data_IF_142399630688
#
_entry.id   IF_142399630688
#
_cell.length_a   1.000
_cell.length_b   1.000
_cell.length_c   1.000
_cell.angle_alpha   90.00
_cell.angle_beta   90.00
_cell.angle_gamma   90.00
#
_symmetry.space_group_name_H-M   'P 1'
#
loop_
_entity.id
_entity.type
_entity.pdbx_description
1 polymer ?
#
# COMPACT_ATOMS: atom_id res chain seq x y z
N UNK A 1 0.01 1.97 3.88
CA UNK A 1 -1.01 2.09 5.18
C UNK A 1 -2.11 1.61 4.38
N UNK A 2 -2.88 0.73 5.26
CA UNK A 2 -4.43 0.07 4.95
C UNK A 2 -4.89 1.38 5.28
N UNK A 3 -6.09 0.94 4.54
CA UNK A 3 -7.21 1.93 4.51
C UNK A 3 -7.87 2.03 5.88
N UNK A 4 -8.91 3.29 6.25
CA UNK A 4 -9.44 3.23 7.61
C UNK A 4 -10.36 2.25 8.02
N UNK A 5 -11.13 1.58 7.11
CA UNK A 5 -12.13 0.34 7.44
C UNK A 5 -11.19 -0.83 7.90
N UNK A 6 -9.89 -1.20 7.18
CA UNK A 6 -9.38 -2.38 7.46
C UNK A 6 -8.34 -2.16 8.57
N UNK A 7 -7.93 -1.12 8.75
CA UNK A 7 -7.06 -0.69 9.87
C UNK A 7 -7.91 -0.64 11.47
N UNK A 8 -9.13 -0.38 11.69
CA UNK A 8 -10.22 -0.61 12.36
C UNK A 8 -10.85 -1.73 12.38
N UNK A 9 -10.87 -2.66 11.75
CA UNK A 9 -11.15 -3.79 12.09
C UNK A 9 -10.08 -5.17 12.57
N UNK A 10 -8.99 -4.58 11.89
CA UNK A 10 -7.79 -4.95 12.92
C UNK A 10 -7.15 -4.50 13.95
N UNK A 11 -8.06 -3.29 14.79
CA UNK A 11 -7.62 -2.89 16.08
C UNK A 11 -7.93 -3.87 16.75
N UNK A 12 -7.31 -3.66 18.10
CA UNK A 12 -7.62 -3.84 19.87
C UNK A 12 -8.46 -3.42 20.21
N UNK A 13 -9.44 -3.54 21.04
CA UNK A 13 -10.59 -3.29 21.59
C UNK A 13 -10.43 -2.98 23.21
N UNK A 14 -9.09 -1.99 23.12
CA UNK A 14 -9.00 -1.22 24.05
C UNK A 14 -8.02 -0.07 24.29
N UNK A 15 -8.26 0.68 24.64
CA UNK A 15 -7.65 1.94 24.75
C UNK A 15 -6.00 2.05 24.14
N UNK A 16 -5.18 2.77 23.76
CA UNK A 16 -3.50 2.97 23.48
C UNK A 16 -3.08 3.64 24.84
N UNK A 17 -3.70 5.14 25.62
CA UNK A 17 -3.45 5.50 26.32
C UNK A 17 -4.23 5.61 27.27
N UNK A 18 -3.74 5.88 28.42
CA UNK A 18 -4.57 6.20 29.78
C UNK A 18 -4.76 7.30 29.99
N UNK A 19 -4.08 8.53 29.41
CA UNK A 19 -4.10 9.45 29.53
C UNK A 19 -3.92 10.78 28.46
N UNK A 20 -3.85 11.84 28.64
CA UNK A 20 -3.18 12.69 27.28
C UNK A 20 -1.98 13.26 27.32
N UNK A 21 -1.44 13.26 28.52
CA UNK A 21 0.37 13.67 28.02
C UNK A 21 1.31 12.43 27.70
N UNK A 22 0.46 11.10 28.23
CA UNK A 22 1.09 9.78 27.34
C UNK A 22 0.93 9.95 26.02
N UNK A 23 -0.41 10.31 25.60
CA UNK A 23 -0.70 10.46 23.97
C UNK A 23 0.28 11.88 23.20
N UNK A 24 0.32 12.99 23.95
CA UNK A 24 1.37 14.15 23.62
C UNK A 24 2.88 13.45 23.48
N UNK A 25 3.13 12.69 24.71
CA UNK A 25 4.62 12.63 24.46
C UNK A 25 4.74 11.50 23.24
N UNK A 26 3.98 10.35 23.11
CA UNK A 26 3.96 9.59 21.84
C UNK A 26 3.91 9.99 20.76
N UNK A 27 2.80 10.73 20.36
CA UNK A 27 2.77 11.39 19.51
C UNK A 27 4.32 12.45 19.24
N UNK A 28 4.32 13.36 20.07
CA UNK A 28 5.74 13.73 19.58
C UNK A 28 6.88 12.98 18.84
N UNK A 29 7.07 11.76 19.65
CA UNK A 29 8.25 10.87 18.89
C UNK A 29 7.64 10.30 17.50
N UNK A 30 6.56 10.42 16.96
CA UNK A 30 5.64 9.10 16.25
C UNK A 30 5.24 10.40 14.72
N UNK A 31 3.67 10.62 15.45
CA UNK A 31 3.00 11.50 14.36
C UNK A 31 3.33 12.79 13.45
N UNK A 32 3.85 13.60 15.08
CA UNK A 32 4.45 14.87 14.29
C UNK A 32 5.26 15.28 13.76
N UNK A 33 6.13 14.11 13.43
CA UNK A 33 6.88 14.09 12.31
C UNK A 33 6.86 12.86 11.03
N UNK A 34 5.68 12.38 11.01
CA UNK A 34 5.42 11.21 10.25
C UNK A 34 4.84 11.79 9.01
N UNK A 35 5.30 11.47 8.03
CA UNK A 35 5.12 12.15 6.35
C UNK A 35 3.53 11.81 6.19
N UNK A 36 3.06 10.53 7.16
CA UNK A 36 1.29 10.10 6.65
C UNK A 36 0.32 10.96 7.50
N UNK A 37 0.82 11.39 8.47
CA UNK A 37 0.51 12.23 9.36
C UNK A 37 0.58 14.07 8.70
N UNK A 38 1.34 14.17 7.73
CA UNK A 38 2.03 15.93 7.39
C UNK A 38 0.72 16.75 7.03
N UNK A 39 -0.12 15.19 5.81
CA UNK A 39 -2.11 15.96 5.59
C UNK A 39 -2.75 17.31 6.50
N UNK A 40 -2.83 16.00 7.49
CA UNK A 40 -3.59 16.60 8.72
C UNK A 40 -3.28 18.00 9.00
N UNK A 41 -1.67 17.97 9.59
CA UNK A 41 -1.42 19.22 10.16
C UNK A 41 -1.10 20.29 9.15
N UNK A 42 -1.65 20.16 8.46
CA UNK A 42 -1.73 21.07 6.98
C UNK A 42 -3.11 21.34 6.72
N UNK A 43 -4.18 20.67 7.46
CA UNK A 43 -5.21 20.88 7.39
C UNK A 43 -6.19 20.33 6.06
N UNK A 44 -5.33 19.20 5.64
CA UNK A 44 -6.03 18.01 5.02
C UNK A 44 -6.44 16.88 5.69
N UNK A 45 -7.38 16.96 6.72
CA UNK A 45 -7.65 15.69 7.45
C UNK A 45 -8.68 15.02 6.47
N UNK A 46 -8.91 14.96 5.37
CA UNK A 46 -9.15 13.78 4.09
C UNK A 46 -8.01 12.86 3.82
N UNK A 47 -7.00 13.31 4.20
CA UNK A 47 -5.98 12.49 3.71
C UNK A 47 -5.05 12.00 4.43
N UNK A 48 -5.68 12.22 6.09
CA UNK A 48 -5.09 12.51 7.60
C UNK A 48 -4.26 10.52 7.46
N UNK A 49 -3.63 10.60 8.10
CA UNK A 49 -2.99 8.80 9.20
C UNK A 49 -4.50 8.40 10.00
N UNK A 50 -4.87 7.41 8.96
CA UNK A 50 -6.15 6.46 9.51
C UNK A 50 -6.18 6.08 11.27
N UNK A 51 -4.87 5.77 11.31
CA UNK A 51 -4.40 5.15 12.72
C UNK A 51 -5.02 6.20 13.84
N UNK A 52 -4.49 7.39 13.54
CA UNK A 52 -4.75 8.55 15.05
C UNK A 52 -6.35 8.54 15.28
N UNK A 53 -7.17 8.66 14.01
CA UNK A 53 -8.87 8.03 14.20
C UNK A 53 -8.94 7.29 15.06
N UNK A 54 -8.55 5.65 14.81
CA UNK A 54 -8.96 5.13 15.57
C UNK A 54 -8.37 4.48 16.85
N UNK A 55 -7.35 5.24 17.32
CA UNK A 55 -6.74 6.07 18.72
C UNK A 55 -7.81 6.44 19.80
N UNK A 56 -7.92 7.59 18.81
CA UNK A 56 -8.96 8.88 19.30
C UNK A 56 -10.86 7.74 19.42
N UNK A 57 -11.24 6.96 18.86
CA UNK A 57 -11.92 6.19 19.10
C UNK A 57 -11.82 5.47 20.39
N UNK A 58 -10.76 5.33 21.22
CA UNK A 58 -10.01 4.43 22.12
C UNK A 58 -10.27 2.60 22.09
N UNK A 59 -9.35 2.48 20.79
CA UNK A 59 -9.36 1.48 19.70
C UNK A 59 -7.48 1.52 20.14
N UNK A 60 -6.54 0.94 19.80
CA UNK A 60 -5.21 0.57 19.74
C UNK A 60 -5.10 -0.37 18.02
N UNK A 61 -4.21 0.55 17.24
CA UNK A 61 -4.10 0.40 16.04
C UNK A 61 -3.54 -1.13 15.76
N UNK A 62 -3.40 -1.76 14.91
CA UNK A 62 -2.51 -3.51 14.95
C UNK A 62 -1.14 -3.12 14.97
N UNK A 63 -0.85 -1.82 14.02
CA UNK A 63 0.45 -1.25 13.62
C UNK A 63 1.26 -0.84 14.83
N UNK A 64 0.61 -0.31 15.67
CA UNK A 64 0.91 -0.33 17.26
C UNK A 64 1.59 -0.87 18.47
N UNK A 65 3.05 -1.57 17.95
CA UNK A 65 3.59 -2.57 18.71
C UNK A 65 4.74 -2.18 20.03
N UNK A 66 4.43 -3.17 20.89
CA UNK A 66 5.34 -3.07 21.87
C UNK A 66 6.09 -4.56 22.15
N UNK A 67 6.95 -4.87 22.72
CA UNK A 67 8.12 -5.66 22.98
C UNK A 67 8.15 -6.28 24.46
N UNK A 68 7.35 -5.12 25.39
CA UNK A 68 7.57 -5.97 26.76
C UNK A 68 6.20 -5.00 27.46
N UNK A 69 5.38 -5.71 28.50
CA UNK A 69 4.53 -5.16 29.08
C UNK A 69 4.91 -3.54 29.48
N UNK A 70 6.49 -3.40 30.33
CA UNK A 70 6.54 -2.44 30.80
C UNK A 70 6.38 -0.81 29.36
N UNK A 71 6.71 -1.13 28.30
CA UNK A 71 6.51 -0.24 27.28
C UNK A 71 5.22 -0.07 27.09
N UNK A 72 3.91 -1.24 26.99
CA UNK A 72 2.30 -1.10 27.23
C UNK A 72 2.40 -0.24 28.60
N UNK A 73 2.70 -0.26 29.62
CA UNK A 73 2.18 0.35 30.41
C UNK A 73 2.67 2.13 30.72
N UNK A 74 3.84 1.73 30.01
CA UNK A 74 4.23 3.63 29.08
C UNK A 74 3.28 4.24 28.10
N UNK A 75 3.26 3.56 27.37
CA UNK A 75 2.02 3.80 26.64
C UNK A 75 3.78 4.12 25.03
N UNK A 76 5.02 3.14 25.07
CA UNK A 76 5.99 3.34 24.12
C UNK A 76 5.93 2.82 23.29
N UNK A 77 4.86 2.88 22.26
CA UNK A 77 4.61 2.24 20.95
C UNK A 77 5.38 2.30 20.11
N UNK A 78 5.93 1.25 19.30
CA UNK A 78 6.57 1.48 17.91
C UNK A 78 5.43 1.18 16.63
N UNK A 79 5.09 2.43 16.14
CA UNK A 79 4.16 2.12 14.87
C UNK A 79 4.98 1.75 13.32
N UNK A 80 4.95 0.59 12.74
CA UNK A 80 5.21 -0.08 11.94
C UNK A 80 4.88 0.62 10.78
N UNK A 81 3.95 1.49 10.57
CA UNK A 81 3.45 2.30 9.59
C UNK A 81 4.60 3.68 9.56
N UNK A 82 4.94 4.34 10.42
CA UNK A 82 5.94 5.36 10.63
C UNK A 82 6.94 5.24 9.37
N UNK A 83 6.87 6.55 8.95
CA UNK A 83 7.95 6.99 8.22
C UNK A 83 8.28 8.52 8.11
N UNK A 84 9.52 8.67 8.60
CA UNK A 84 10.07 10.27 8.71
C UNK A 84 9.79 10.90 7.21
N UNK A 85 9.65 12.46 7.73
CA UNK A 85 9.33 12.96 6.16
C UNK A 85 10.54 13.60 5.15
N UNK A 86 11.86 13.71 5.97
CA UNK A 86 13.12 13.06 5.10
C UNK A 86 13.75 11.41 4.75
N UNK A 87 12.88 10.61 4.72
CA UNK A 87 13.11 9.38 5.00
C UNK A 87 12.69 8.87 3.04
N UNK A 88 13.84 8.84 2.25
CA UNK A 88 13.50 8.06 0.90
C UNK A 88 12.11 6.91 1.03
N UNK A 89 11.33 7.41 0.21
CA UNK A 89 10.20 6.59 -0.17
C UNK A 89 10.95 4.67 -0.62
N UNK A 90 10.15 4.19 0.34
CA UNK A 90 10.30 2.76 0.46
C UNK A 90 10.54 2.19 -1.40
N UNK A 91 11.04 1.18 -1.21
CA UNK A 91 10.99 0.50 -2.59
C UNK A 91 10.08 0.06 -2.66
N UNK A 92 8.99 -0.24 -3.74
CA UNK A 92 7.68 -0.79 -4.02
C UNK A 92 7.65 -1.93 -3.37
N UNK A 93 6.92 -2.62 -2.44
CA UNK A 93 6.83 -3.96 -1.85
C UNK A 93 6.35 -4.90 -2.74
N UNK A 94 7.11 -5.96 -3.27
CA UNK A 94 6.14 -6.67 -4.69
C UNK A 94 4.84 -7.09 -3.48
N UNK A 95 3.77 -7.75 -4.49
CA UNK A 95 2.63 -7.55 -4.40
C UNK A 95 2.07 -9.31 -3.81
N UNK A 96 2.40 -9.90 -2.75
CA UNK A 96 2.17 -11.45 -2.31
C UNK A 96 1.81 -11.76 -3.56
N UNK A 97 2.32 -12.89 -3.63
CA UNK A 97 1.55 -13.80 -4.47
C UNK A 97 0.31 -14.26 -4.02
N UNK A 98 -1.12 -14.35 -4.96
CA UNK A 98 -1.78 -15.30 -4.23
C UNK A 98 -1.78 -16.34 -4.02
N UNK A 99 -1.92 -17.10 -3.14
CA UNK A 99 -2.22 -18.36 -3.06
C UNK A 99 -2.63 -19.37 -4.06
N UNK A 100 -2.25 -20.28 -5.06
CA UNK A 100 -2.52 -21.66 -5.71
C UNK A 100 -2.14 -21.14 -7.21
N UNK A 101 -1.70 -19.24 -7.26
CA UNK A 101 -1.67 -19.18 -8.79
C UNK A 101 0.12 -19.64 -9.48
N UNK A 102 0.75 -19.99 -7.87
CA UNK A 102 2.19 -20.16 -8.41
C UNK A 102 3.03 -19.38 -8.98
N UNK A 103 4.75 -18.78 -8.30
CA UNK A 103 4.91 -17.60 -9.31
C UNK A 103 5.15 -17.64 -10.81
N UNK A 104 4.74 -16.42 -10.94
CA UNK A 104 5.16 -16.08 -12.77
C UNK A 104 6.27 -16.79 -13.12
N UNK A 105 6.74 -17.51 -13.95
CA UNK A 105 7.71 -17.96 -14.46
C UNK A 105 8.54 -16.60 -14.25
N UNK A 106 10.15 -16.43 -13.75
CA UNK A 106 10.67 -15.70 -14.92
C UNK A 106 10.79 -15.04 -15.34
N UNK A 107 10.95 -13.85 -15.79
CA UNK A 107 10.32 -12.85 -17.06
C UNK A 107 11.97 -13.47 -18.13
N UNK A 108 13.28 -13.15 -17.58
CA UNK A 108 13.77 -13.62 -18.62
C UNK A 108 14.28 -14.46 -19.61
N UNK A 109 13.80 -15.90 -20.11
CA UNK A 109 13.34 -16.43 -20.47
C UNK A 109 12.15 -15.96 -21.92
N UNK A 110 11.80 -14.90 -21.83
CA UNK A 110 10.39 -14.67 -22.36
C UNK A 110 10.56 -13.20 -23.31
N UNK A 111 11.77 -12.64 -22.88
CA UNK A 111 12.05 -11.28 -23.46
C UNK A 111 12.53 -11.07 -25.18
N UNK A 112 12.82 -12.79 -25.49
CA UNK A 112 13.43 -12.46 -26.69
C UNK A 112 12.62 -12.56 -28.09
N UNK A 113 11.20 -13.68 -27.56
CA UNK A 113 10.13 -13.95 -28.66
C UNK A 113 9.11 -13.47 -28.75
N UNK A 114 9.05 -12.89 -29.92
CA UNK A 114 7.89 -12.29 -30.33
C UNK A 114 6.93 -12.67 -31.48
N UNK A 115 6.17 -13.92 -30.55
CA UNK A 115 5.29 -14.92 -31.25
C UNK A 115 4.18 -14.44 -32.29
N UNK A 116 4.65 -12.87 -32.72
CA UNK A 116 3.58 -12.50 -33.59
C UNK A 116 4.49 -11.66 -34.97
N UNK A 117 4.95 -12.61 -35.96
CA UNK A 117 5.50 -12.11 -37.15
C UNK A 117 4.13 -11.05 -37.71
N UNK A 118 4.76 -10.05 -37.83
CA UNK A 118 3.33 -9.38 -38.66
C UNK A 118 3.21 -9.88 -39.93
N UNK A 119 1.60 -10.90 -40.66
CA UNK A 119 1.28 -10.79 -41.58
C UNK A 119 2.23 -9.59 -42.87
N UNK A 120 3.16 -10.19 -43.99
CA UNK A 120 2.95 -9.58 -44.90
C UNK A 120 2.03 -9.21 -45.56
N UNK A 121 1.42 -8.04 -46.21
CA UNK A 121 0.10 -8.03 -46.81
C UNK A 121 0.56 -8.94 -48.53
N UNK A 122 0.60 -10.17 -48.57
CA UNK A 122 0.41 -10.67 -50.17
C UNK A 122 -0.21 -9.80 -50.74
N UNK A 123 0.36 -9.27 -52.11
CA UNK A 123 0.13 -9.13 -53.50
C UNK A 123 -1.63 -9.72 -53.82
N UNK A 124 -3.02 -8.98 -53.48
CA UNK A 124 -4.13 -9.83 -53.44
C UNK A 124 -4.59 -8.84 -54.76
N UNK A 125 -3.94 -7.96 -56.08
CA UNK A 125 -4.50 -7.46 -57.20
C UNK A 125 -3.85 -8.44 -58.42
N UNK A 126 -3.88 -8.96 -59.33
CA UNK A 126 -5.54 -8.80 -59.48
C UNK A 126 -5.26 -10.26 -60.75
N UNK A 127 -6.12 -11.64 -60.64
CA UNK A 127 -6.52 -12.19 -61.55
C UNK A 127 -7.72 -12.87 -61.72
N UNK A 128 -8.62 -12.15 -62.16
CA UNK A 128 -9.89 -12.52 -62.60
C UNK A 128 -10.30 -11.98 -64.05
N UNK A 129 -9.92 -11.95 -65.22
CA UNK A 129 -10.66 -11.94 -66.27
C UNK A 129 -10.99 -13.37 -67.19
N UNK A 130 -12.07 -13.57 -67.02
CA UNK A 130 -12.87 -14.80 -67.70
C UNK A 130 -14.37 -13.96 -67.27
N UNK A 131 -15.01 -14.32 -68.32
CA UNK A 131 -14.84 -13.61 -69.52
C UNK A 131 -17.19 -13.24 -69.71
N UNK A 132 -17.39 -12.63 -70.09
CA UNK A 132 -19.00 -12.24 -70.47
C UNK A 132 -18.80 -12.99 -72.41
N UNK A 133 -20.16 -13.86 -72.31
CA UNK A 133 -20.89 -13.69 -73.54
C UNK A 133 -22.09 -14.33 -73.60
N UNK A 134 -22.69 -12.86 -73.90
CA UNK A 134 -24.04 -13.16 -74.98
C UNK A 134 -24.12 -11.54 -75.83
#
# INVERSE_FOLDING_TARGET
MRTYDEALAAARDESTFSNSSQWEAWSAKNCNRCFWDKPARQGDAVNECPLILIALEGKRPAEWLTETEQQEIHADYTCTEFRGEDDPDPEPRPVPTPPGQGELLPREPFEGHRMLTPLQPAATAAASQRGDVR
#
